data_IF_655545107005
#
_entry.id   IF_655545107005
#
_cell.length_a   1.000
_cell.length_b   1.000
_cell.length_c   1.000
_cell.angle_alpha   90.00
_cell.angle_beta   90.00
_cell.angle_gamma   90.00
#
_symmetry.space_group_name_H-M   'P 1'
#
loop_
_entity.id
_entity.type
_entity.pdbx_description
1 polymer ?
#
# COMPACT_ATOMS: atom_id res chain seq x y z
N UNK A 1 -13.73 1.33 0.78
CA UNK A 1 -12.73 0.72 0.47
C UNK A 1 -11.73 2.26 -1.09
N UNK A 2 -12.44 2.29 -1.71
CA UNK A 2 -12.62 3.88 -2.71
C UNK A 2 -11.50 4.82 -1.26
N UNK A 3 -12.75 5.14 -0.52
CA UNK A 3 -12.31 6.64 0.23
C UNK A 3 -10.71 6.13 1.24
N UNK A 4 -10.70 5.07 1.31
CA UNK A 4 -9.18 4.75 2.33
C UNK A 4 -8.25 5.20 1.53
N UNK A 5 -8.44 4.61 -0.01
CA UNK A 5 -7.32 4.75 -0.91
C UNK A 5 -7.33 5.99 -1.24
N UNK A 6 -8.81 6.79 -1.48
CA UNK A 6 -8.36 8.54 -1.79
C UNK A 6 -7.94 8.82 -0.20
N UNK A 7 -7.99 8.49 0.75
CA UNK A 7 -7.25 9.22 2.16
C UNK A 7 -6.21 9.11 2.14
N UNK A 8 -5.42 7.54 2.11
CA UNK A 8 -3.71 7.51 1.61
C UNK A 8 -3.24 8.11 0.42
N UNK A 9 -3.80 8.24 -0.86
CA UNK A 9 -3.02 8.74 -1.93
C UNK A 9 -2.25 9.25 -1.68
N UNK A 10 -2.43 11.14 -1.87
CA UNK A 10 -1.32 12.00 -1.11
C UNK A 10 -0.24 11.67 -0.42
N UNK A 11 -0.40 11.32 0.64
CA UNK A 11 0.45 10.64 1.77
C UNK A 11 1.66 9.48 1.71
N UNK A 12 0.94 8.70 0.43
CA UNK A 12 1.66 7.79 -0.13
C UNK A 12 2.63 7.73 -1.22
N UNK A 13 2.27 8.94 -2.06
CA UNK A 13 2.61 9.49 -2.64
C UNK A 13 4.14 10.59 -2.38
N UNK A 14 3.73 11.71 -1.35
CA UNK A 14 4.58 12.30 -0.67
C UNK A 14 5.64 11.63 -0.03
N UNK A 15 5.06 10.29 0.36
CA UNK A 15 6.51 9.37 0.88
C UNK A 15 7.11 8.82 -0.26
N UNK A 16 6.78 8.38 -0.89
CA UNK A 16 7.39 7.69 -2.01
C UNK A 16 8.69 8.76 -2.50
N UNK A 17 7.99 10.17 -2.81
CA UNK A 17 8.86 11.07 -3.69
C UNK A 17 10.41 11.38 -2.65
N UNK A 18 9.90 11.60 -1.75
CA UNK A 18 10.45 11.72 -0.27
C UNK A 18 11.65 11.06 0.01
N UNK A 19 11.49 9.44 -0.44
CA UNK A 19 12.86 8.38 -0.71
C UNK A 19 13.06 8.24 -1.57
N UNK A 20 12.92 9.40 -2.82
CA UNK A 20 13.20 9.17 -4.16
C UNK A 20 12.90 8.20 -4.79
N UNK A 21 11.92 7.60 -4.51
CA UNK A 21 11.48 6.47 -5.73
C UNK A 21 10.50 7.61 -7.14
N UNK A 22 10.81 6.69 -8.29
CA UNK A 22 10.16 7.18 -8.99
C UNK A 22 8.58 6.71 -9.13
N UNK A 23 7.97 7.79 -9.27
CA UNK A 23 6.30 7.76 -8.92
C UNK A 23 5.45 7.69 -11.06
N UNK A 24 6.13 7.83 -11.72
CA UNK A 24 5.75 7.42 -13.03
C UNK A 24 4.89 6.40 -12.91
N UNK A 25 3.88 6.60 -14.00
CA UNK A 25 2.74 5.19 -13.61
C UNK A 25 3.54 4.21 -14.52
N UNK A 26 4.73 3.94 -15.16
CA UNK A 26 5.39 3.03 -15.97
C UNK A 26 5.83 2.55 -14.57
N UNK A 27 6.54 2.77 -13.54
CA UNK A 27 7.03 2.48 -12.44
C UNK A 27 6.29 2.08 -11.54
N UNK A 28 5.13 2.70 -11.32
CA UNK A 28 3.79 1.76 -10.76
C UNK A 28 3.60 0.62 -10.97
N UNK A 29 3.12 0.56 -12.53
CA UNK A 29 2.62 -0.53 -13.28
C UNK A 29 4.10 -1.96 -12.83
N UNK A 30 5.25 -1.63 -13.17
CA UNK A 30 5.93 -2.84 -12.33
C UNK A 30 6.21 -3.27 -11.03
N UNK A 31 6.04 -2.01 -10.42
CA UNK A 31 5.87 -2.36 -9.17
C UNK A 31 4.39 -3.18 -8.40
N UNK A 32 3.38 -2.64 -8.81
CA UNK A 32 2.22 -3.05 -8.41
C UNK A 32 2.21 -4.56 -9.06
N UNK A 33 3.09 -4.98 -10.14
CA UNK A 33 2.85 -6.21 -10.66
C UNK A 33 3.73 -7.31 -9.71
N UNK A 34 5.04 -6.14 -9.17
CA UNK A 34 5.85 -7.22 -8.41
C UNK A 34 4.96 -7.32 -6.53
N UNK A 35 4.68 -6.55 -5.90
CA UNK A 35 3.81 -6.41 -5.00
C UNK A 35 2.54 -7.56 -5.03
N UNK A 36 1.79 -7.48 -6.48
CA UNK A 36 0.57 -8.52 -6.44
C UNK A 36 1.21 -9.90 -6.52
N UNK A 37 2.45 -10.18 -6.89
CA UNK A 37 3.09 -11.49 -6.87
C UNK A 37 3.61 -11.85 -5.32
N UNK A 38 4.33 -11.01 -4.54
CA UNK A 38 4.28 -11.17 -3.25
C UNK A 38 3.12 -11.55 -2.15
N UNK A 39 2.11 -10.73 -2.42
CA UNK A 39 0.50 -10.69 -2.02
C UNK A 39 0.41 -12.12 -2.43
N UNK A 40 0.32 -12.59 -3.62
CA UNK A 40 -0.23 -14.23 -4.10
C UNK A 40 0.59 -15.04 -3.58
N UNK A 41 1.91 -14.95 -3.38
CA UNK A 41 2.85 -15.95 -2.36
C UNK A 41 2.67 -16.12 -1.35
N UNK A 42 2.20 -14.73 -0.59
CA UNK A 42 1.91 -15.10 0.87
C UNK A 42 0.87 -15.11 1.22
N UNK A 43 -0.51 -15.10 0.66
CA UNK A 43 -1.75 -16.19 -0.10
C UNK A 43 -1.58 -17.83 0.31
N UNK A 44 -0.51 -18.29 -0.68
CA UNK A 44 -0.31 -19.79 -1.08
C UNK A 44 0.14 -20.40 0.16
N UNK A 45 1.02 -19.51 0.86
CA UNK A 45 1.89 -20.28 1.68
C UNK A 45 1.06 -19.87 3.35
N UNK A 46 -0.02 -19.13 3.27
CA UNK A 46 -0.87 -18.74 4.03
C UNK A 46 -0.08 -18.77 5.63
N UNK A 47 0.73 -16.99 5.09
CA UNK A 47 1.15 -16.69 6.00
C UNK A 47 0.52 -15.15 6.56
N UNK A 48 -0.64 -15.92 7.58
CA UNK A 48 -1.33 -14.67 8.08
C UNK A 48 -0.96 -14.08 9.45
N UNK A 49 -1.58 -13.36 9.63
CA UNK A 49 -1.64 -12.53 11.33
C UNK A 49 -2.89 -12.38 11.77
N UNK A 50 -2.69 -11.85 12.91
CA UNK A 50 -4.35 -11.85 14.14
C UNK A 50 -4.22 -10.30 14.25
N UNK A 51 -5.25 -9.56 13.94
CA UNK A 51 -5.78 -8.52 14.29
C UNK A 51 -5.27 -7.68 15.66
N UNK A 52 -5.04 -8.77 16.85
CA UNK A 52 -4.15 -8.85 18.15
C UNK A 52 -3.07 -8.43 17.77
N UNK A 53 -2.10 -9.10 16.70
CA UNK A 53 -0.77 -8.76 16.72
C UNK A 53 -0.23 -7.29 15.83
N UNK A 54 -1.58 -6.81 15.13
CA UNK A 54 -1.70 -5.80 14.48
C UNK A 54 -1.66 -4.17 15.66
N UNK A 55 -2.97 -4.39 16.56
CA UNK A 55 -3.07 -3.65 17.27
C UNK A 55 -1.42 -3.29 18.07
N UNK A 56 -1.15 -4.39 18.90
CA UNK A 56 0.32 -4.29 19.76
C UNK A 56 1.13 -3.75 19.09
N UNK A 57 1.28 -3.85 17.81
CA UNK A 57 2.35 -3.00 17.12
C UNK A 57 2.31 -1.83 17.15
N UNK A 58 0.85 -1.46 17.19
CA UNK A 58 0.55 -0.10 16.73
C UNK A 58 0.51 0.82 18.48
N UNK A 59 0.37 0.35 19.63
CA UNK A 59 1.15 0.63 20.91
C UNK A 59 2.60 0.86 21.00
N UNK A 60 3.61 0.36 20.03
CA UNK A 60 4.57 0.56 20.28
C UNK A 60 5.13 2.12 20.36
N UNK A 61 5.58 2.64 20.62
CA UNK A 61 6.12 4.09 20.70
C UNK A 61 7.66 4.14 20.23
N UNK A 62 8.73 3.21 20.76
CA UNK A 62 10.43 2.92 20.48
C UNK A 62 9.94 2.89 19.14
N UNK A 63 11.12 3.55 18.57
CA UNK A 63 11.23 2.68 17.02
C UNK A 63 12.09 1.40 16.57
N UNK A 64 12.90 1.50 17.55
CA UNK A 64 14.09 0.34 17.69
C UNK A 64 12.93 -1.46 17.85
N UNK A 65 11.57 -0.94 19.00
CA UNK A 65 10.92 -2.12 19.42
C UNK A 65 9.82 -2.45 18.38
N UNK A 66 9.83 -1.15 17.66
CA UNK A 66 8.94 -1.06 16.44
C UNK A 66 8.95 -2.40 15.44
N UNK A 67 10.35 -2.17 15.33
CA UNK A 67 11.13 -2.20 14.05
C UNK A 67 10.85 -3.84 14.18
N UNK A 68 11.37 -4.53 15.70
CA UNK A 68 11.41 -5.44 16.16
C UNK A 68 10.55 -6.43 15.82
N UNK A 69 9.18 -5.79 16.55
CA UNK A 69 8.41 -6.77 16.75
C UNK A 69 7.49 -6.71 15.13
N UNK A 70 7.27 -5.70 14.04
CA UNK A 70 7.05 -5.75 13.10
C UNK A 70 7.53 -6.99 12.29
N UNK A 71 9.17 -6.76 12.27
CA UNK A 71 9.54 -8.25 11.46
C UNK A 71 9.40 -8.98 11.93
N UNK A 72 9.53 -9.38 13.06
CA UNK A 72 9.00 -10.69 13.83
C UNK A 72 7.57 -11.54 13.51
N UNK A 73 6.39 -10.24 13.76
CA UNK A 73 5.13 -10.44 13.70
C UNK A 73 3.99 -10.14 12.51
N UNK A 74 4.44 -9.35 11.79
CA UNK A 74 3.75 -8.84 10.59
C UNK A 74 4.49 -9.50 9.38
N UNK A 75 5.45 -8.68 9.25
CA UNK A 75 6.69 -8.50 7.74
C UNK A 75 6.14 -10.05 7.17
N UNK A 76 5.97 -9.95 5.57
CA UNK A 76 6.26 -10.81 4.64
C UNK A 76 4.62 -11.67 5.28
N UNK A 77 3.58 -11.15 5.23
CA UNK A 77 2.45 -11.45 5.80
C UNK A 77 1.64 -11.07 4.80
N UNK A 78 -0.13 -11.65 4.77
CA UNK A 78 -0.75 -11.55 3.80
C UNK A 78 -1.36 -10.20 4.11
N UNK A 79 -1.11 -9.69 5.07
CA UNK A 79 -1.64 -8.37 5.68
C UNK A 79 -0.47 -7.39 5.05
N UNK A 80 0.59 -7.70 5.44
CA UNK A 80 1.48 -6.58 5.19
C UNK A 80 2.06 -6.34 3.36
N UNK A 81 1.74 -7.89 3.05
CA UNK A 81 1.71 -7.35 1.33
C UNK A 81 1.17 -6.59 0.77
N UNK A 82 -1.09 -7.28 1.27
CA UNK A 82 -1.84 -6.50 0.77
C UNK A 82 -1.04 -4.98 0.80
N UNK A 83 -0.99 -4.29 2.25
CA UNK A 83 -0.73 -2.98 2.22
C UNK A 83 0.33 -2.53 1.65
N UNK A 84 1.02 -3.33 0.78
CA UNK A 84 1.92 -3.02 0.19
C UNK A 84 1.43 -2.65 -1.53
N UNK A 85 0.75 -3.62 -1.62
CA UNK A 85 0.12 -3.36 -2.96
C UNK A 85 -1.20 -1.96 -3.14
N UNK A 86 -1.24 -1.76 -1.86
CA UNK A 86 -2.65 -0.37 -1.73
C UNK A 86 -1.67 0.62 -1.22
N UNK A 87 -0.28 0.57 -0.78
CA UNK A 87 0.46 1.79 -1.07
C UNK A 87 0.73 2.18 -2.58
N UNK A 88 1.09 0.99 -3.45
CA UNK A 88 1.71 1.41 -4.62
C UNK A 88 0.73 2.08 -5.92
N UNK A 89 -0.77 1.00 -5.48
CA UNK A 89 -1.95 1.84 -6.12
C UNK A 89 -2.56 3.10 -6.05
N UNK A 90 -2.59 3.50 -4.46
CA UNK A 90 -2.52 4.84 -3.73
C UNK A 90 -1.44 5.90 -4.38
N UNK A 91 -0.47 5.20 -4.50
CA UNK A 91 0.66 6.61 -5.50
C UNK A 91 0.27 7.09 -6.63
N UNK A 92 -0.15 5.45 -7.57
CA UNK A 92 -0.36 5.37 -8.43
C UNK A 92 -1.55 6.56 -8.95
N UNK A 93 -2.52 6.28 -8.42
CA UNK A 93 -3.74 7.05 -8.14
C UNK A 93 -3.74 8.71 -7.63
N UNK A 94 -2.43 8.93 -7.18
CA UNK A 94 -2.40 10.18 -6.41
C UNK A 94 -1.33 10.95 -7.75
N UNK A 95 -0.63 10.17 -8.52
CA UNK A 95 0.17 11.00 -9.59
C UNK A 95 -0.34 10.78 -10.83
N UNK A 96 -1.44 10.47 -11.23
CA UNK A 96 -2.33 10.45 -12.11
C UNK A 96 -3.01 11.41 -12.11
N UNK A 97 -3.83 11.85 -10.60
CA UNK A 97 -4.38 13.18 -10.53
C UNK A 97 -4.34 13.79 -10.97
N UNK A 98 -2.50 14.22 -10.38
CA UNK A 98 -1.62 15.18 -10.11
C UNK A 98 -1.35 15.91 -11.81
N UNK A 99 -0.62 14.88 -12.82
CA UNK A 99 -0.64 14.40 -14.05
C UNK A 99 -1.80 15.48 -14.61
N UNK A 100 -3.03 14.79 -14.03
CA UNK A 100 -4.10 14.91 -14.92
C UNK A 100 -4.55 16.59 -14.91
N UNK A 101 -4.30 17.37 -13.45
CA UNK A 101 -4.70 18.63 -13.30
C UNK A 101 -3.82 19.52 -14.42
N UNK A 102 -2.63 18.78 -14.97
CA UNK A 102 -1.94 20.27 -15.52
C UNK A 102 -2.27 20.00 -17.14
N UNK A 103 -2.47 19.21 -17.59
CA UNK A 103 -2.43 18.88 -19.44
C UNK A 103 -3.46 17.75 -19.57
N UNK A 104 -4.33 18.20 -20.19
CA UNK A 104 -5.27 16.79 -21.11
C UNK A 104 -4.19 16.55 -22.45
N UNK A 105 -3.84 15.14 -22.00
CA UNK A 105 -3.11 13.99 -22.94
C UNK A 105 -3.82 12.48 -23.08
N UNK A 106 -4.19 12.35 -24.39
CA UNK A 106 -5.00 10.37 -24.64
C UNK A 106 -4.70 9.79 -23.51
N UNK A 107 -3.39 9.47 -23.71
CA UNK A 107 -2.70 8.62 -23.28
C UNK A 107 -3.35 8.47 -21.27
N UNK A 108 -3.03 9.08 -20.92
CA UNK A 108 -3.74 9.53 -19.41
C UNK A 108 -4.95 8.71 -19.15
N UNK A 109 -5.98 8.98 -20.14
CA UNK A 109 -6.61 8.60 -19.95
C UNK A 109 -6.83 6.59 -19.23
N UNK A 110 -6.10 6.03 -20.36
CA UNK A 110 -5.61 4.39 -19.86
C UNK A 110 -5.03 5.09 -18.92
N UNK A 111 -4.09 5.69 -18.22
CA UNK A 111 -3.87 5.52 -16.97
C UNK A 111 -4.35 5.04 -15.59
N UNK A 112 -5.50 6.55 -16.15
CA UNK A 112 -6.46 6.94 -14.93
C UNK A 112 -7.22 5.24 -14.91
N UNK A 113 -7.56 4.49 -16.45
CA UNK A 113 -8.04 3.80 -15.67
C UNK A 113 -7.75 2.16 -15.70
N UNK A 114 -6.58 2.50 -15.67
CA UNK A 114 -5.70 0.90 -15.51
C UNK A 114 -5.41 1.32 -13.66
N UNK A 115 -5.25 2.43 -13.20
CA UNK A 115 -5.36 2.63 -12.04
C UNK A 115 -6.49 2.42 -11.32
N UNK A 116 -8.09 2.65 -11.84
CA UNK A 116 -9.36 2.47 -11.54
C UNK A 116 -9.16 1.04 -11.32
N UNK A 117 -9.13 0.01 -12.40
CA UNK A 117 -8.67 -1.37 -12.45
C UNK A 117 -8.34 -1.83 -11.27
N UNK A 118 -6.71 -1.56 -11.16
CA UNK A 118 -6.42 -2.09 -9.90
C UNK A 118 -7.08 -1.67 -8.79
N UNK A 119 -7.53 -0.47 -8.43
CA UNK A 119 -8.32 -0.34 -6.94
C UNK A 119 -9.22 -1.23 -6.65
N UNK A 120 -10.43 -1.31 -8.18
CA UNK A 120 -11.23 -2.19 -7.91
C UNK A 120 -10.99 -3.41 -7.92
N UNK A 121 -10.04 -4.00 -8.49
CA UNK A 121 -9.46 -5.24 -8.36
C UNK A 121 -8.92 -5.48 -6.42
N UNK A 122 -8.43 -4.82 -5.83
CA UNK A 122 -7.67 -4.72 -4.36
C UNK A 122 -9.34 -4.73 -3.83
N UNK A 123 -10.14 -3.79 -4.31
CA UNK A 123 -11.80 -3.71 -3.10
C UNK A 123 -12.09 -5.17 -3.36
N UNK A 124 -12.21 -5.75 -4.50
CA UNK A 124 -12.59 -7.29 -4.42
C UNK A 124 -12.34 -8.62 -3.26
N UNK A 125 -10.61 -8.12 -3.23
CA UNK A 125 -10.00 -8.77 -2.21
C UNK A 125 -10.04 -8.58 -1.10
N UNK A 126 -10.49 -7.80 -0.63
CA UNK A 126 -10.61 -7.24 0.88
C UNK A 126 -12.04 -7.71 1.47
N UNK A 127 -12.97 -7.66 0.86
CA UNK A 127 -14.65 -7.99 1.59
C UNK A 127 -14.80 -7.11 2.37
N UNK A 128 -15.51 -6.96 3.48
CA UNK A 128 -16.14 -6.10 4.57
C UNK A 128 -15.45 -5.26 5.02
N UNK A 129 -16.49 -4.31 5.78
CA UNK A 129 -15.88 -2.84 6.97
C UNK A 129 -14.61 -3.09 7.94
N UNK A 130 -14.66 -4.45 8.25
CA UNK A 130 -14.08 -5.19 9.42
C UNK A 130 -12.61 -4.93 8.64
N UNK A 131 -12.46 -5.76 7.86
CA UNK A 131 -11.55 -5.64 7.20
C UNK A 131 -10.40 -4.15 6.17
N UNK A 132 -11.58 -3.50 6.15
CA UNK A 132 -11.12 -2.20 5.97
C UNK A 132 -10.46 -1.79 7.03
N UNK A 133 -11.13 -1.45 8.06
CA UNK A 133 -10.25 -0.90 9.31
C UNK A 133 -8.86 -1.65 9.83
N UNK A 134 -8.67 -3.06 9.92
CA UNK A 134 -7.54 -3.62 9.81
C UNK A 134 -6.76 -3.55 8.77
N UNK A 135 -7.05 -3.34 7.44
CA UNK A 135 -6.18 -2.32 6.52
C UNK A 135 -5.68 -0.84 6.68
N UNK A 136 -6.48 -0.26 6.72
CA UNK A 136 -5.89 1.22 7.01
C UNK A 136 -5.25 0.85 8.31
N UNK A 137 -4.92 0.31 10.15
CA UNK A 137 -3.68 -0.20 10.73
C UNK A 137 -2.66 -0.71 10.01
N UNK A 138 -2.89 -1.47 8.89
CA UNK A 138 -1.85 -1.91 8.34
C UNK A 138 -0.94 -1.37 7.46
N UNK A 139 -1.72 -0.38 6.27
CA UNK A 139 -1.26 0.75 6.02
C UNK A 139 -0.39 1.54 6.91
N UNK A 140 -1.03 2.07 7.97
CA UNK A 140 -0.35 3.32 8.45
C UNK A 140 1.09 2.54 9.24
N UNK A 141 1.03 1.42 9.74
CA UNK A 141 2.11 0.76 10.16
C UNK A 141 3.35 0.21 9.03
N UNK A 142 2.97 -0.23 8.32
CA UNK A 142 3.69 -0.18 6.78
C UNK A 142 4.69 0.89 6.18
N UNK A 143 3.51 2.13 6.28
CA UNK A 143 4.18 3.22 6.60
C UNK A 143 5.73 3.54 6.92
N UNK A 144 4.99 3.65 8.47
CA UNK A 144 6.24 3.59 9.44
C UNK A 144 7.18 2.75 9.46
N UNK A 145 6.78 1.70 9.25
CA UNK A 145 8.44 0.45 8.97
C UNK A 145 9.31 0.64 7.81
N UNK A 146 8.18 1.28 6.82
CA UNK A 146 9.33 1.88 5.53
C UNK A 146 10.35 2.81 5.70
N UNK A 147 9.36 3.97 6.52
CA UNK A 147 10.35 5.46 7.14
C UNK A 147 11.42 5.13 7.71
N UNK A 148 11.32 3.84 8.30
CA UNK A 148 12.29 3.69 10.02
C UNK A 148 13.23 2.69 9.51
N UNK A 149 13.21 1.93 8.41
CA UNK A 149 14.26 1.18 7.79
C UNK A 149 15.11 1.79 7.34
N UNK A 150 16.45 1.22 7.36
CA UNK A 150 17.42 1.87 6.53
C UNK A 150 17.55 1.09 5.07
N UNK A 151 17.44 1.34 4.38
CA UNK A 151 17.87 0.78 2.87
C UNK A 151 19.15 0.53 3.31
#
# INVERSE_FOLDING_TARGET
>A
MYSLISEISERCRLAAEKRGKDTSWLSCIYSLRDELAEYWAAKDDARETSLEAIRAAEKIQDDTEFIDAYEKNLHNTVADELADVLIVAATWNASAAANNAENFKPERDVEVMLASGAISFICGQIGGPRDVEMLRCMVNLKMRFNELRKD
#
